data_IF_778096536107
#
_entry.id   IF_778096536107
#
_cell.length_a   1.000
_cell.length_b   1.000
_cell.length_c   1.000
_cell.angle_alpha   90.00
_cell.angle_beta   90.00
_cell.angle_gamma   90.00
#
_symmetry.space_group_name_H-M   'P 1'
#
loop_
_entity.id
_entity.type
_entity.pdbx_description
1 polymer ?
#
# COMPACT_ATOMS: atom_id res chain seq x y z
N UNK A 1 16.56 -3.39 -11.65
CA UNK A 1 17.69 -3.17 -10.27
C UNK A 1 16.91 -3.62 -9.17
N UNK A 2 17.72 -4.28 -8.13
CA UNK A 2 17.30 -4.61 -6.74
C UNK A 2 17.12 -4.00 -5.18
N UNK A 3 16.38 -3.41 -4.77
CA UNK A 3 16.34 -2.29 -3.97
C UNK A 3 16.01 -3.24 -2.74
N UNK A 4 16.76 -2.94 -1.69
CA UNK A 4 17.25 -3.54 0.13
C UNK A 4 16.37 -3.03 0.69
N UNK A 5 15.47 -2.61 1.28
CA UNK A 5 14.57 -1.75 1.89
C UNK A 5 15.37 -1.35 3.31
N UNK A 6 16.47 -2.17 4.02
CA UNK A 6 17.09 -1.89 5.17
C UNK A 6 17.94 -1.07 4.71
N UNK A 7 19.17 -1.79 3.73
CA UNK A 7 19.91 -0.46 3.03
C UNK A 7 20.04 0.83 2.83
N UNK A 8 18.40 0.73 1.80
CA UNK A 8 18.19 2.13 1.25
C UNK A 8 17.66 2.81 2.57
N UNK A 9 16.67 2.46 3.18
CA UNK A 9 16.03 3.22 4.34
C UNK A 9 17.46 3.74 5.40
N UNK A 10 18.12 2.78 5.73
CA UNK A 10 19.62 3.55 6.74
C UNK A 10 20.53 4.39 6.14
N UNK A 11 20.27 4.36 4.70
CA UNK A 11 20.99 5.66 3.94
C UNK A 11 19.95 6.89 3.95
N UNK A 12 18.98 6.75 3.78
CA UNK A 12 18.05 7.81 3.91
C UNK A 12 18.04 8.45 5.31
N UNK A 13 18.28 7.85 6.16
CA UNK A 13 18.37 8.17 7.83
C UNK A 13 19.64 8.48 8.20
N UNK A 14 20.45 8.64 7.36
CA UNK A 14 22.08 8.92 7.96
C UNK A 14 22.52 10.13 8.62
N UNK A 15 21.48 11.01 8.64
CA UNK A 15 21.12 12.25 9.14
C UNK A 15 20.78 12.36 10.15
N UNK A 16 21.21 13.03 11.55
CA UNK A 16 20.22 12.99 12.49
C UNK A 16 18.75 13.43 12.60
N UNK A 17 18.54 14.95 12.00
CA UNK A 17 17.53 15.33 11.77
C UNK A 17 16.11 14.42 11.45
N UNK A 18 16.68 13.92 10.21
CA UNK A 18 16.36 12.30 9.30
C UNK A 18 16.00 11.46 9.91
N UNK A 19 16.84 10.73 10.76
CA UNK A 19 16.50 9.96 11.57
C UNK A 19 15.25 10.03 13.07
N UNK A 20 15.84 11.20 13.15
CA UNK A 20 14.45 11.85 14.48
C UNK A 20 13.47 11.56 13.85
N UNK A 21 13.09 12.61 12.31
CA UNK A 21 11.88 12.53 12.05
C UNK A 21 11.38 11.37 11.93
N UNK A 22 12.04 10.34 10.84
CA UNK A 22 11.50 8.66 10.85
C UNK A 22 11.41 8.03 11.93
N UNK A 23 11.67 8.03 13.15
CA UNK A 23 11.28 7.79 14.49
C UNK A 23 10.07 8.03 14.64
N UNK A 24 10.15 9.36 14.76
CA UNK A 24 8.91 10.04 15.26
C UNK A 24 7.76 9.43 14.27
N UNK A 25 7.36 9.51 12.97
CA UNK A 25 6.64 9.09 11.89
C UNK A 25 6.58 7.77 12.47
N UNK A 26 7.65 6.53 12.48
CA UNK A 26 7.49 5.14 12.70
C UNK A 26 6.58 4.67 13.96
N UNK A 27 7.09 5.39 15.30
CA UNK A 27 6.28 5.46 16.61
C UNK A 27 4.79 6.42 16.38
N UNK A 28 4.43 6.96 15.75
CA UNK A 28 2.89 7.53 15.45
C UNK A 28 2.08 6.35 14.75
N UNK A 29 2.75 6.07 14.05
CA UNK A 29 2.04 4.67 13.54
C UNK A 29 1.78 3.32 14.18
N UNK A 30 2.56 3.00 15.57
CA UNK A 30 2.57 2.08 16.25
C UNK A 30 1.82 1.62 17.48
N UNK A 31 0.29 2.40 17.27
CA UNK A 31 -0.30 2.09 18.49
C UNK A 31 -0.13 2.40 19.50
N UNK A 32 0.96 3.16 19.95
CA UNK A 32 1.76 2.97 21.67
C UNK A 32 0.81 4.27 21.49
N UNK A 33 0.17 4.19 22.83
CA UNK A 33 -0.60 5.38 23.64
C UNK A 33 -0.27 5.22 24.86
N UNK A 34 1.37 4.60 25.24
CA UNK A 34 1.92 4.73 26.34
C UNK A 34 3.35 5.72 26.42
N UNK A 35 3.22 6.92 27.14
CA UNK A 35 4.32 8.12 26.90
C UNK A 35 5.07 7.55 27.14
N UNK A 36 5.34 7.10 28.14
CA UNK A 36 7.04 6.69 28.84
C UNK A 36 7.26 5.93 28.09
N UNK A 37 6.67 4.76 27.77
CA UNK A 37 7.17 3.35 26.86
C UNK A 37 7.21 4.44 25.39
N UNK A 38 6.97 4.64 24.75
CA UNK A 38 7.05 5.21 23.56
C UNK A 38 8.87 6.37 23.82
N UNK A 39 8.81 7.11 24.60
CA UNK A 39 9.69 7.56 24.75
C UNK A 39 10.94 6.64 24.98
N UNK A 40 11.28 5.03 25.65
CA UNK A 40 11.94 4.70 26.01
C UNK A 40 12.56 3.79 24.94
N UNK A 41 11.46 3.15 23.66
CA UNK A 41 11.72 2.81 23.22
C UNK A 41 12.39 3.71 22.02
N UNK A 42 12.00 5.21 21.30
CA UNK A 42 12.57 6.01 20.84
C UNK A 42 14.21 6.45 21.22
N UNK A 43 14.44 6.06 22.27
CA UNK A 43 15.80 6.59 22.73
C UNK A 43 16.75 4.99 22.54
N UNK A 44 16.20 3.72 23.28
CA UNK A 44 16.68 2.52 22.71
C UNK A 44 17.00 2.73 21.20
N UNK A 45 16.05 2.91 20.18
CA UNK A 45 16.37 2.59 18.84
C UNK A 45 17.28 3.61 18.32
N UNK A 46 16.77 5.17 18.62
CA UNK A 46 18.44 6.11 18.47
C UNK A 46 19.28 5.81 18.63
N UNK A 47 19.76 5.33 19.62
CA UNK A 47 20.81 4.94 19.92
C UNK A 47 21.55 3.75 19.02
N UNK A 48 20.87 2.99 18.38
CA UNK A 48 21.60 2.33 17.33
C UNK A 48 22.14 2.58 15.77
N UNK A 49 23.32 2.00 15.37
CA UNK A 49 23.13 2.35 14.07
C UNK A 49 21.82 2.45 13.25
N UNK A 50 21.68 3.03 11.97
CA UNK A 50 21.09 3.28 11.52
C UNK A 50 20.26 1.50 10.18
N UNK A 51 21.68 0.88 9.95
CA UNK A 51 20.74 -0.12 9.46
C UNK A 51 20.42 -1.42 10.43
N UNK A 52 21.00 -1.15 12.19
CA UNK A 52 21.00 -2.11 13.01
C UNK A 52 19.37 -1.13 13.56
N UNK A 53 18.77 -0.35 13.60
CA UNK A 53 17.86 0.49 13.87
C UNK A 53 16.87 -0.15 13.11
N UNK A 54 16.87 0.31 11.84
CA UNK A 54 15.70 -0.46 10.47
C UNK A 54 15.54 -1.97 10.81
N UNK A 55 16.41 -2.60 11.21
CA UNK A 55 16.30 -3.67 11.10
C UNK A 55 15.61 -4.35 12.27
N UNK A 56 16.20 -3.68 13.55
CA UNK A 56 15.18 -4.24 14.59
C UNK A 56 14.00 -3.27 14.72
N UNK A 57 13.62 -2.29 14.32
CA UNK A 57 12.24 -1.45 13.69
C UNK A 57 11.52 -2.81 13.03
N UNK A 58 12.30 -3.62 11.92
CA UNK A 58 11.01 -4.51 11.28
C UNK A 58 10.80 -6.07 11.98
N UNK A 59 12.22 -6.31 13.03
CA UNK A 59 11.81 -7.48 14.08
C UNK A 59 10.58 -6.81 15.20
N UNK A 60 10.72 -5.87 15.53
CA UNK A 60 9.27 -5.31 16.49
C UNK A 60 10.39 -5.14 17.65
N UNK A 61 10.44 -4.69 18.63
CA UNK A 61 10.54 -3.97 19.78
C UNK A 61 9.87 -4.68 20.92
N UNK A 62 10.52 -5.72 21.65
CA UNK A 62 10.02 -6.82 22.30
C UNK A 62 10.27 -6.25 24.08
N UNK A 63 9.08 -6.70 25.21
CA UNK A 63 8.66 -6.00 26.21
C UNK A 63 10.32 -5.86 26.78
N UNK A 64 11.15 -7.46 26.47
CA UNK A 64 12.38 -7.71 26.96
C UNK A 64 13.56 -6.63 26.72
N UNK A 65 13.68 -6.03 25.63
CA UNK A 65 14.51 -5.04 25.26
C UNK A 65 14.24 -3.82 26.06
N UNK A 66 13.42 -3.26 26.74
CA UNK A 66 13.07 -2.19 27.11
C UNK A 66 13.27 -2.18 28.63
N UNK A 67 14.38 -2.31 29.28
CA UNK A 67 14.68 -2.75 30.71
C UNK A 67 13.70 -1.88 31.87
N UNK A 68 14.14 -0.56 31.20
CA UNK A 68 13.45 0.60 32.39
C UNK A 68 12.92 1.85 31.68
N UNK A 69 11.66 2.14 32.25
CA UNK A 69 11.34 3.78 31.78
C UNK A 69 10.91 4.32 32.83
N UNK A 70 10.40 5.61 32.85
CA UNK A 70 9.64 6.04 33.72
C UNK A 70 7.91 5.89 33.28
N UNK A 71 7.15 5.80 34.37
CA UNK A 71 5.85 5.71 33.73
C UNK A 71 5.27 6.96 33.83
N UNK A 72 4.38 7.77 32.81
CA UNK A 72 4.13 9.01 32.56
C UNK A 72 2.84 9.01 32.78
N UNK A 73 2.51 7.50 32.33
CA UNK A 73 0.84 7.57 32.20
C UNK A 73 0.24 6.39 33.11
N UNK A 74 -1.10 6.16 33.02
CA UNK A 74 -1.72 5.01 33.42
C UNK A 74 -1.37 3.77 32.63
N UNK A 75 -1.36 3.89 31.35
CA UNK A 75 -1.27 3.28 30.16
C UNK A 75 0.47 2.32 30.48
N UNK A 76 1.12 2.96 30.98
CA UNK A 76 2.35 2.64 31.34
C UNK A 76 2.61 2.05 32.28
N UNK A 77 1.66 1.54 33.23
CA UNK A 77 1.19 0.85 34.04
C UNK A 77 0.33 -0.32 34.58
N UNK A 78 0.06 -0.65 33.11
CA UNK A 78 -0.74 -1.81 32.88
C UNK A 78 0.48 -2.96 31.89
N UNK A 79 0.08 -3.77 32.63
CA UNK A 79 1.08 -5.14 32.03
C UNK A 79 -0.10 -5.99 31.63
N UNK A 80 0.54 -6.48 30.51
CA UNK A 80 -0.17 -7.67 29.73
C UNK A 80 0.81 -8.68 29.36
N UNK A 81 0.19 -10.54 29.39
CA UNK A 81 1.25 -11.05 28.48
C UNK A 81 1.52 -10.75 27.25
N UNK A 82 1.69 -10.22 25.90
CA UNK A 82 1.95 -9.71 25.19
C UNK A 82 3.13 -9.43 24.94
N UNK A 83 4.01 -9.85 24.02
CA UNK A 83 5.84 -9.94 23.94
C UNK A 83 6.25 -8.81 23.47
N UNK A 84 5.86 -7.88 22.61
CA UNK A 84 5.86 -6.74 22.07
C UNK A 84 5.13 -5.40 22.68
N UNK A 85 6.11 -4.62 22.37
CA UNK A 85 5.56 -3.66 22.38
C UNK A 85 5.10 -2.44 21.09
N UNK A 86 6.07 -2.95 20.08
CA UNK A 86 6.17 -2.43 18.66
C UNK A 86 6.02 -3.61 17.84
N UNK A 87 4.83 -3.81 17.29
CA UNK A 87 4.85 -5.50 16.49
C UNK A 87 6.08 -5.16 15.43
N UNK A 88 6.30 -6.65 15.38
CA UNK A 88 7.13 -7.51 13.90
C UNK A 88 6.29 -6.43 12.84
N UNK A 89 7.11 -6.49 11.32
CA UNK A 89 6.35 -6.64 9.76
C UNK A 89 6.44 -7.69 9.44
N UNK A 90 5.75 -8.71 9.60
CA UNK A 90 5.79 -10.39 9.36
C UNK A 90 5.91 -9.96 7.66
N UNK A 91 5.08 -9.35 6.90
CA UNK A 91 4.33 -9.42 6.13
C UNK A 91 5.20 -8.18 4.90
N UNK A 92 6.37 -7.63 5.47
CA UNK A 92 7.13 -6.70 4.53
C UNK A 92 7.81 -7.51 3.27
N UNK A 93 7.82 -8.72 3.57
CA UNK A 93 8.35 -9.44 1.98
C UNK A 93 7.62 -9.67 0.81
N UNK A 94 6.15 -9.36 1.27
CA UNK A 94 5.01 -9.28 0.31
C UNK A 94 5.07 -7.46 -0.45
N UNK A 95 6.31 -7.36 -1.26
CA UNK A 95 6.50 -5.99 -1.80
C UNK A 95 5.67 -5.48 -2.80
N UNK A 96 4.99 -6.11 -3.54
CA UNK A 96 3.64 -5.84 -4.35
C UNK A 96 2.25 -4.41 -3.94
N UNK A 97 1.98 -5.29 -2.34
CA UNK A 97 0.98 -4.80 -2.17
C UNK A 97 1.61 -2.82 -1.30
N UNK A 98 2.92 -2.36 -0.64
CA UNK A 98 2.48 -1.53 0.09
C UNK A 98 2.72 -0.06 -1.07
N UNK A 99 2.60 -0.68 -2.71
CA UNK A 99 3.32 0.51 -3.69
C UNK A 99 2.86 -0.31 -5.09
N UNK A 100 2.66 0.83 -6.05
CA UNK A 100 2.21 0.49 -7.33
C UNK A 100 2.75 1.52 -8.43
N UNK A 101 3.76 0.98 -9.28
CA UNK A 101 4.50 1.62 -10.13
C UNK A 101 3.12 2.13 -11.80
N UNK A 102 2.89 3.07 -11.65
CA UNK A 102 1.12 3.17 -12.98
C UNK A 102 1.74 4.35 -13.69
N UNK A 103 1.90 3.92 -14.96
CA UNK A 103 2.48 4.87 -15.80
C UNK A 103 4.13 5.35 -15.18
N UNK A 104 4.08 7.03 -15.18
CA UNK A 104 5.24 7.83 -14.59
C UNK A 104 4.92 7.85 -13.39
N UNK A 105 4.00 7.59 -12.36
CA UNK A 105 3.61 7.85 -11.10
C UNK A 105 3.75 6.66 -10.09
N UNK A 106 3.89 7.10 -8.84
CA UNK A 106 3.48 5.54 -7.81
C UNK A 106 2.20 5.82 -7.41
N UNK A 107 1.65 5.15 -6.77
CA UNK A 107 0.94 4.66 -5.61
C UNK A 107 1.51 4.25 -4.81
N UNK A 108 1.48 5.08 -3.03
CA UNK A 108 1.96 4.70 -2.03
C UNK A 108 0.52 4.41 -1.19
N UNK A 109 0.35 3.12 -1.46
CA UNK A 109 -0.76 2.82 -0.75
C UNK A 109 -1.15 2.45 0.34
N UNK A 110 -2.14 2.69 1.26
CA UNK A 110 -2.48 3.16 3.00
C UNK A 110 -3.53 1.85 2.94
N UNK A 111 -2.64 0.73 3.91
CA UNK A 111 -2.86 -0.32 3.87
C UNK A 111 -3.53 -0.93 4.99
N UNK A 112 -5.05 -1.58 4.43
CA UNK A 112 -6.15 -1.84 5.48
C UNK A 112 -5.62 -2.46 6.82
N UNK A 113 -5.10 -2.87 7.24
CA UNK A 113 -4.07 -3.71 7.83
C UNK A 113 -3.24 -2.80 8.92
N UNK A 114 -3.19 -2.57 10.32
CA UNK A 114 -2.70 -1.55 10.86
C UNK A 114 -1.02 -2.46 11.18
N UNK A 115 -0.80 -3.60 11.17
CA UNK A 115 0.98 -3.91 11.13
C UNK A 115 1.11 -3.74 9.87
N UNK A 116 0.56 -3.55 8.83
CA UNK A 116 1.22 -3.20 7.85
C UNK A 116 1.20 -1.52 7.30
N UNK A 117 0.89 -0.70 8.44
CA UNK A 117 0.78 0.34 8.05
C UNK A 117 2.56 1.18 8.30
N UNK A 118 3.18 0.37 8.55
CA UNK A 118 4.51 0.80 9.21
C UNK A 118 6.01 0.22 7.93
N UNK A 119 4.96 -0.29 7.05
CA UNK A 119 5.78 -0.51 6.08
C UNK A 119 7.03 0.69 5.17
N UNK A 120 7.88 -0.23 5.10
CA UNK A 120 8.85 0.66 4.90
C UNK A 120 8.92 1.74 3.61
N UNK A 121 7.94 1.22 2.12
CA UNK A 121 7.90 2.02 1.41
C UNK A 121 8.18 3.52 1.04
N UNK A 122 6.74 3.89 2.06
CA UNK A 122 6.76 5.05 2.05
C UNK A 122 7.97 6.21 3.08
N UNK A 123 8.72 5.50 3.98
CA UNK A 123 8.94 6.21 4.75
C UNK A 123 10.93 6.46 3.45
N UNK A 124 11.02 5.00 2.51
CA UNK A 124 11.85 5.43 1.94
C UNK A 124 11.65 6.62 0.77
N UNK A 125 10.07 6.58 0.49
CA UNK A 125 9.48 7.70 -0.85
C UNK A 125 10.03 9.05 -0.53
N UNK A 126 9.86 9.26 1.51
CA UNK A 126 9.69 10.35 1.99
C UNK A 126 11.25 10.89 2.59
N UNK A 127 11.71 9.87 2.63
CA UNK A 127 13.30 10.30 3.17
C UNK A 127 14.65 10.01 2.23
N UNK A 128 14.44 9.46 1.15
CA UNK A 128 15.22 8.92 0.47
C UNK A 128 15.20 9.77 -1.07
N UNK A 129 16.06 10.40 -1.96
CA UNK A 129 16.08 11.13 -3.09
C UNK A 129 16.45 11.02 -3.45
N UNK A 130 17.06 9.56 -3.72
CA UNK A 130 17.78 8.95 -4.78
C UNK A 130 16.46 8.01 -4.98
N UNK A 131 15.77 7.44 -4.47
CA UNK A 131 14.55 6.46 -4.24
C UNK A 131 13.50 7.03 -5.32
N UNK A 132 12.82 8.50 -4.30
CA UNK A 132 12.08 9.35 -4.67
C UNK A 132 12.69 11.09 -4.88
N UNK A 133 12.87 11.35 -5.97
CA UNK A 133 13.47 12.77 -6.61
C UNK A 133 12.51 13.95 -6.00
N UNK A 134 12.72 14.96 -6.05
CA UNK A 134 11.75 15.88 -5.43
C UNK A 134 10.87 16.22 -7.25
N UNK A 135 9.63 16.17 -6.68
CA UNK A 135 8.77 16.46 -7.96
C UNK A 135 7.71 15.03 -8.11
N UNK A 136 8.52 13.93 -7.99
CA UNK A 136 8.02 12.90 -7.92
C UNK A 136 6.23 12.76 -8.62
N UNK A 137 5.90 11.91 -9.50
CA UNK A 137 4.21 11.95 -9.58
C UNK A 137 3.70 10.92 -8.58
N UNK A 138 2.99 11.30 -7.36
CA UNK A 138 2.21 10.46 -6.67
C UNK A 138 0.53 10.78 -7.35
N UNK A 139 -0.28 9.30 -7.68
CA UNK A 139 -1.75 8.87 -8.27
C UNK A 139 -2.18 8.91 -6.20
N UNK A 140 -1.98 8.24 -5.33
CA UNK A 140 -2.11 7.98 -4.08
C UNK A 140 -1.29 8.37 -2.93
N UNK A 141 -1.59 9.03 -2.54
CA UNK A 141 -0.86 9.36 -1.19
C UNK A 141 -1.11 8.07 0.25
N UNK A 142 -0.11 7.49 0.66
CA UNK A 142 -0.29 7.17 1.73
C UNK A 142 -1.06 7.26 2.88
N UNK A 143 -1.42 8.89 3.05
CA UNK A 143 -1.93 9.63 4.15
C UNK A 143 -3.41 9.91 3.98
N UNK A 144 -3.61 8.98 2.77
CA UNK A 144 -4.98 9.34 2.26
C UNK A 144 -5.75 8.22 3.11
N UNK A 145 -7.04 8.90 3.25
CA UNK A 145 -7.73 8.45 4.48
C UNK A 145 -8.15 7.15 4.10
N UNK A 146 -8.10 6.21 2.90
CA UNK A 146 -9.11 5.12 2.60
C UNK A 146 -8.15 4.19 1.75
N UNK A 147 -8.50 2.83 2.10
CA UNK A 147 -7.43 1.86 2.33
C UNK A 147 -7.52 1.07 0.51
N UNK A 148 -6.13 1.04 0.18
CA UNK A 148 -5.94 0.29 -1.21
C UNK A 148 -4.54 -0.19 -1.12
N UNK A 149 -4.70 -1.22 -1.94
CA UNK A 149 -3.56 -2.04 -2.08
C UNK A 149 -3.10 -2.96 -3.22
N UNK A 150 -2.18 -3.22 -3.51
CA UNK A 150 -1.62 -3.24 -4.46
C UNK A 150 -1.87 -4.55 -5.51
N UNK A 151 -2.23 -5.62 -4.47
CA UNK A 151 -2.85 -6.49 -5.34
C UNK A 151 -4.18 -6.52 -5.69
N UNK A 152 -5.14 -5.50 -5.62
CA UNK A 152 -6.13 -4.98 -6.27
C UNK A 152 -5.55 -3.89 -7.89
N UNK A 153 -4.34 -3.50 -7.91
CA UNK A 153 -4.12 -2.86 -8.65
C UNK A 153 -3.47 -3.73 -9.75
N UNK A 154 -4.16 -3.58 -11.22
CA UNK A 154 -3.14 -4.07 -12.51
C UNK A 154 -3.22 -2.91 -13.65
N UNK A 155 -2.32 -2.74 -14.34
CA UNK A 155 -2.02 -1.77 -15.40
C UNK A 155 -2.24 -2.75 -16.40
N UNK A 156 -3.26 -2.67 -17.51
CA UNK A 156 -4.02 -3.59 -18.51
C UNK A 156 -3.08 -2.69 -19.62
N UNK A 157 -2.63 -1.59 -19.64
CA UNK A 157 -1.99 -1.39 -21.02
C UNK A 157 -2.04 0.69 -20.65
N UNK A 158 -1.52 1.11 -21.38
CA UNK A 158 -1.33 2.76 -21.21
C UNK A 158 -2.14 3.54 -21.09
N UNK A 159 -3.25 3.02 -20.62
CA UNK A 159 -4.63 3.85 -21.13
C UNK A 159 -5.57 2.96 -19.77
N UNK A 160 -6.09 2.14 -19.15
CA UNK A 160 -6.91 1.41 -18.51
C UNK A 160 -5.59 1.06 -17.24
N UNK A 161 -6.08 0.92 -15.89
CA UNK A 161 -5.77 0.49 -15.01
C UNK A 161 -7.13 -0.75 -14.08
N UNK A 162 -6.78 -1.50 -14.23
CA UNK A 162 -7.71 -2.42 -13.07
C UNK A 162 -7.42 -2.45 -11.80
N UNK A 163 -8.32 -2.42 -11.28
CA UNK A 163 -8.68 -2.33 -9.40
C UNK A 163 -9.90 -3.21 -9.16
N UNK A 164 -9.40 -3.97 -8.21
CA UNK A 164 -10.89 -4.64 -7.26
C UNK A 164 -11.02 -3.81 -6.24
N UNK A 165 -12.06 -3.39 -6.31
CA UNK A 165 -12.75 -3.53 -4.89
C UNK A 165 -13.57 -4.28 -3.91
N UNK A 166 -12.52 -4.70 -2.92
CA UNK A 166 -12.44 -5.80 -2.05
C UNK A 166 -12.59 -5.96 -0.70
N UNK A 167 -11.46 -6.45 0.36
CA UNK A 167 -11.94 -6.55 1.47
C UNK A 167 -10.85 -5.48 1.81
N UNK A 168 -9.93 -5.22 0.98
CA UNK A 168 -8.56 -4.58 0.91
C UNK A 168 -8.37 -3.55 0.74
N UNK A 169 -9.18 -2.85 -0.44
CA UNK A 169 -9.43 -1.81 -1.21
C UNK A 169 -11.10 -1.30 -1.11
N UNK A 170 -11.11 -0.16 -0.98
CA UNK A 170 -12.34 0.30 -0.82
C UNK A 170 -12.78 0.97 -1.59
N UNK A 171 -14.09 1.33 -2.14
CA UNK A 171 -14.84 2.12 -3.28
C UNK A 171 -13.94 4.25 -2.90
N UNK A 172 -14.04 4.41 -1.95
CA UNK A 172 -13.26 5.71 -1.71
C UNK A 172 -12.23 6.24 -2.31
N UNK A 173 -11.32 4.81 -1.64
CA UNK A 173 -9.87 4.84 -2.56
C UNK A 173 -9.42 4.50 -3.92
N UNK A 174 -10.48 3.99 -4.95
CA UNK A 174 -10.34 3.95 -6.03
C UNK A 174 -10.62 5.29 -6.56
N UNK A 175 -11.98 5.27 -5.72
CA UNK A 175 -12.10 7.08 -6.43
C UNK A 175 -10.85 8.25 -6.17
N UNK A 176 -10.75 8.10 -5.00
CA UNK A 176 -9.49 8.89 -4.82
C UNK A 176 -8.31 9.08 -5.84
N UNK A 177 -7.92 7.36 -6.08
CA UNK A 177 -6.77 7.31 -7.14
C UNK A 177 -7.36 7.66 -8.80
N UNK A 178 -8.77 6.93 -8.49
CA UNK A 178 -9.00 8.09 -10.12
C UNK A 178 -8.94 9.00 -10.34
N UNK A 179 -9.87 9.79 -9.57
CA UNK A 179 -9.59 11.41 -9.31
C UNK A 179 -8.36 11.72 -10.03
N UNK A 180 -6.84 11.23 -9.35
CA UNK A 180 -5.69 11.57 -9.21
C UNK A 180 -5.34 11.43 -10.95
N UNK A 181 -5.26 10.08 -11.50
CA UNK A 181 -4.23 8.88 -12.41
C UNK A 181 -5.40 9.83 -13.74
N UNK A 182 -6.72 9.67 -13.72
CA UNK A 182 -7.49 10.40 -14.76
C UNK A 182 -6.88 11.64 -15.54
N UNK A 183 -6.97 12.42 -14.17
CA UNK A 183 -6.46 13.95 -14.72
C UNK A 183 -5.39 14.56 -14.93
N UNK A 184 -4.48 13.68 -14.72
CA UNK A 184 -2.95 14.11 -14.38
C UNK A 184 -2.26 13.33 -14.86
N UNK A 185 -2.25 12.01 -16.07
CA UNK A 185 -1.96 11.06 -16.75
C UNK A 185 -2.44 10.94 -17.80
N UNK A 186 -1.98 10.42 -18.48
CA UNK A 186 -2.59 9.62 -19.97
C UNK A 186 -3.78 8.23 -19.68
N UNK A 187 -3.37 8.00 -18.67
CA UNK A 187 -4.78 6.76 -18.28
C UNK A 187 -6.36 7.95 -18.46
N UNK A 188 -6.99 6.54 -19.65
CA UNK A 188 -8.37 7.09 -19.94
C UNK A 188 -9.55 6.41 -18.79
N UNK A 189 -9.32 5.45 -18.16
CA UNK A 189 -10.23 4.73 -17.60
C UNK A 189 -9.60 3.78 -16.64
N UNK A 190 -10.50 3.62 -15.90
CA UNK A 190 -10.18 2.15 -14.35
C UNK A 190 -11.35 1.69 -14.23
N UNK A 191 -11.21 0.05 -14.86
CA UNK A 191 -12.46 -0.76 -14.52
C UNK A 191 -12.09 -1.23 -13.27
N UNK A 192 -12.95 -1.23 -12.56
CA UNK A 192 -13.34 -1.71 -11.17
C UNK A 192 -14.01 -3.27 -11.15
N UNK A 193 -13.50 -4.03 -10.44
CA UNK A 193 -13.74 -5.31 -10.30
C UNK A 193 -14.34 -5.66 -8.91
N UNK A 194 -15.73 -5.84 -9.13
CA UNK A 194 -16.32 -6.03 -7.30
C UNK A 194 -16.17 -7.23 -6.87
N UNK A 195 -15.09 -7.60 -6.32
CA UNK A 195 -14.32 -8.96 -5.64
C UNK A 195 -15.90 -9.54 -4.63
N UNK A 196 -16.07 -10.62 -4.64
CA UNK A 196 -16.92 -10.99 -3.39
C UNK A 196 -15.82 -11.49 -1.98
N UNK A 197 -16.66 -10.68 -1.20
CA UNK A 197 -15.96 -10.60 0.28
C UNK A 197 -15.72 -12.11 1.29
N UNK A 198 -14.55 -12.67 0.28
CA UNK A 198 -14.39 -14.22 0.87
C UNK A 198 -13.07 -13.80 1.70
N UNK A 199 -12.73 -14.04 2.34
CA UNK A 199 -11.18 -14.48 2.74
C UNK A 199 -9.78 -15.21 1.61
N UNK A 200 -10.45 -16.17 1.00
CA UNK A 200 -9.86 -16.84 -0.13
C UNK A 200 -9.45 -15.55 -1.60
N UNK A 201 -10.13 -14.58 -1.35
CA UNK A 201 -10.11 -13.61 -2.41
C UNK A 201 -10.13 -12.34 -2.30
N UNK A 202 -8.64 -12.08 -0.91
CA UNK A 202 -8.01 -11.51 -0.75
C UNK A 202 -7.95 -9.98 -1.52
N UNK A 203 -7.32 -10.01 -2.94
CA UNK A 203 -7.02 -8.47 -3.24
C UNK A 203 -7.78 -9.50 -5.30
N UNK A 204 -7.36 -8.59 -6.14
CA UNK A 204 -7.66 -9.16 -7.11
C UNK A 204 -6.92 -10.10 -7.87
N UNK A 205 -5.50 -10.22 -8.14
CA UNK A 205 -4.69 -10.21 -8.33
C UNK A 205 -4.63 -12.35 -7.63
N UNK A 206 -5.32 -12.33 -6.71
CA UNK A 206 -5.43 -14.24 -6.10
C UNK A 206 -6.88 -14.33 -6.87
N UNK A 207 -7.45 -13.78 -7.63
CA UNK A 207 -8.84 -14.15 -8.54
C UNK A 207 -8.82 -13.72 -9.94
N UNK A 208 -7.83 -12.76 -10.29
CA UNK A 208 -7.73 -12.34 -11.62
C UNK A 208 -6.31 -11.62 -12.17
N UNK A 209 -5.53 -12.40 -13.37
CA UNK A 209 -3.95 -11.70 -13.46
C UNK A 209 -3.49 -12.10 -14.50
N UNK A 210 -3.53 -10.93 -15.28
CA UNK A 210 -2.72 -10.75 -16.99
C UNK A 210 -1.32 -11.49 -16.99
N UNK A 211 -1.30 -12.19 -17.25
CA UNK A 211 -0.56 -13.65 -17.99
C UNK A 211 0.31 -13.53 -19.04
N UNK A 212 -0.25 -12.43 -20.14
CA UNK A 212 0.59 -12.30 -21.43
C UNK A 212 -0.67 -11.16 -21.87
N UNK A 213 -0.15 -10.49 -23.15
CA UNK A 213 -0.96 -9.18 -23.65
C UNK A 213 -2.31 -9.52 -23.59
N UNK A 214 -3.06 -10.69 -23.97
CA UNK A 214 -3.98 -10.90 -24.42
C UNK A 214 -5.02 -12.42 -23.45
N UNK A 215 -4.00 -12.64 -22.39
CA UNK A 215 -4.22 -14.53 -21.94
C UNK A 215 -4.32 -13.34 -20.61
N UNK A 216 -4.98 -14.52 -19.50
CA UNK A 216 -5.94 -13.89 -18.07
C UNK A 216 -5.43 -15.25 -17.79
N UNK A 217 -5.56 -15.39 -16.65
CA UNK A 217 -5.89 -16.35 -15.17
C UNK A 217 -7.41 -15.86 -14.54
N UNK A 218 -8.13 -16.77 -14.38
CA UNK A 218 -9.47 -16.06 -13.55
C UNK A 218 -10.22 -17.39 -12.64
N UNK A 219 -10.33 -17.47 -11.45
CA UNK A 219 -10.94 -18.36 -10.77
C UNK A 219 -12.22 -18.82 -10.82
N UNK A 220 -12.69 -19.70 -11.41
CA UNK A 220 -13.91 -20.10 -11.63
C UNK A 220 -14.51 -19.82 -10.86
N UNK A 221 -14.84 -19.52 -9.30
CA UNK A 221 -15.77 -18.72 -8.68
C UNK A 221 -16.39 -17.62 -9.45
N UNK A 222 -15.63 -16.43 -9.55
CA UNK A 222 -15.66 -15.34 -10.37
C UNK A 222 -16.46 -15.44 -11.71
N UNK A 223 -15.85 -16.43 -12.54
CA UNK A 223 -16.22 -16.15 -13.80
C UNK A 223 -17.55 -16.09 -14.11
N UNK A 224 -18.14 -16.21 -12.66
CA UNK A 224 -20.02 -15.81 -13.21
C UNK A 224 -20.43 -14.34 -13.10
N UNK A 225 -21.22 -14.26 -12.37
CA UNK A 225 -21.85 -12.40 -12.04
C UNK A 225 -21.15 -11.54 -11.76
N UNK A 226 -20.15 -11.47 -12.03
CA UNK A 226 -19.02 -10.12 -11.68
C UNK A 226 -19.47 -9.04 -11.84
N UNK A 227 -19.89 -8.29 -11.08
CA UNK A 227 -19.63 -6.87 -10.89
C UNK A 227 -18.90 -5.93 -11.82
N UNK A 228 -18.86 -5.43 -12.61
CA UNK A 228 -17.57 -4.52 -13.36
C UNK A 228 -18.38 -3.36 -13.78
N UNK A 229 -17.37 -2.16 -13.22
CA UNK A 229 -17.85 -0.64 -13.24
C UNK A 229 -16.91 -0.21 -14.00
N UNK A 230 -16.98 1.40 -15.18
CA UNK A 230 -15.52 1.85 -15.67
C UNK A 230 -16.09 3.23 -15.07
N UNK A 231 -14.77 3.55 -14.51
CA UNK A 231 -14.69 5.14 -14.19
C UNK A 231 -14.05 5.81 -15.40
N UNK A 232 -14.36 6.97 -15.79
CA UNK A 232 -13.81 7.97 -16.84
C UNK A 232 -14.01 9.44 -15.97
N UNK A 233 -13.01 9.98 -16.55
CA UNK A 233 -13.14 11.85 -16.42
C UNK A 233 -14.03 12.48 -17.36
N UNK A 234 -15.19 12.77 -16.90
CA UNK A 234 -15.70 13.80 -17.61
C UNK A 234 -15.31 15.32 -17.99
N UNK A 235 -15.67 15.81 -18.83
CA UNK A 235 -15.53 16.98 -19.66
C UNK A 235 -15.25 18.42 -18.67
N UNK A 236 -16.41 17.78 -17.49
CA UNK A 236 -16.23 19.19 -16.44
C UNK A 236 -15.56 18.86 -14.92
N UNK A 237 -14.60 18.04 -15.41
CA UNK A 237 -13.41 17.29 -14.57
C UNK A 237 -13.69 16.53 -13.09
N UNK A 238 -15.19 15.81 -13.17
CA UNK A 238 -15.81 15.04 -12.54
C UNK A 238 -15.48 13.36 -12.93
N UNK A 239 -15.65 12.80 -12.01
CA UNK A 239 -15.99 11.31 -12.36
C UNK A 239 -17.09 10.71 -12.64
N UNK A 240 -16.85 10.06 -14.01
CA UNK A 240 -18.39 9.30 -14.37
C UNK A 240 -18.34 8.17 -13.95
N UNK A 241 -19.21 7.39 -13.40
CA UNK A 241 -19.16 6.17 -13.44
C UNK A 241 -20.28 5.16 -14.35
N UNK A 242 -20.01 3.67 -14.31
CA UNK A 242 -20.53 3.17 -15.69
C UNK A 242 -20.66 2.11 -15.26
N UNK A 243 -21.79 1.06 -14.93
CA UNK A 243 -21.88 -0.49 -14.72
C UNK A 243 -21.48 -0.88 -16.27
N UNK A 244 -20.93 -1.57 -16.49
CA UNK A 244 -20.47 -2.86 -17.86
C UNK A 244 -21.20 -3.50 -17.51
N UNK A 245 -22.18 -3.93 -18.64
CA UNK A 245 -22.95 -5.16 -18.84
C UNK A 245 -22.50 -6.26 -19.62
N UNK A 246 -21.10 -6.15 -20.51
CA UNK A 246 -20.58 -6.55 -21.54
C UNK A 246 -19.77 -7.87 -20.30
N UNK A 247 -19.88 -9.14 -21.51
CA UNK A 247 -18.78 -10.12 -20.78
C UNK A 247 -17.64 -9.79 -20.40
N UNK A 248 -17.11 -10.33 -19.35
CA UNK A 248 -15.68 -9.92 -19.14
C UNK A 248 -14.61 -9.96 -20.25
N UNK A 249 -14.71 -11.23 -21.30
CA UNK A 249 -13.84 -11.24 -22.31
C UNK A 249 -13.74 -10.01 -23.41
N UNK A 250 -15.26 -9.56 -23.39
CA UNK A 250 -15.42 -8.97 -24.44
C UNK A 250 -15.16 -7.50 -24.28
N UNK A 251 -15.27 -6.92 -22.90
CA UNK A 251 -14.59 -6.27 -22.44
C UNK A 251 -13.24 -6.17 -22.20
N UNK A 252 -12.63 -7.12 -21.86
CA UNK A 252 -11.03 -6.86 -22.15
C UNK A 252 -10.34 -6.87 -23.29
N UNK A 253 -10.76 -7.74 -24.11
CA UNK A 253 -10.57 -7.54 -25.93
C UNK A 253 -10.61 -6.12 -26.27
N UNK A 254 -11.62 -5.80 -26.30
CA UNK A 254 -12.55 -3.75 -26.46
C UNK A 254 -11.70 -2.94 -26.00
N UNK A 255 -10.88 -3.14 -24.28
CA UNK A 255 -10.01 -2.37 -23.84
C UNK A 255 -8.61 -2.49 -24.23
N UNK A 256 -8.12 -4.09 -24.59
CA UNK A 256 -6.49 -4.04 -25.02
C UNK A 256 -6.43 -3.97 -26.60
N UNK A 257 -7.59 -3.80 -27.41
CA UNK A 257 -7.56 -3.04 -28.36
C UNK A 257 -6.95 -4.80 -29.62
N UNK A 258 -7.45 -6.03 -29.00
CA UNK A 258 -7.30 -7.30 -29.75
C UNK A 258 -8.56 -7.71 -29.79
N UNK A 259 -8.44 -9.01 -30.90
CA UNK A 259 -10.23 -10.01 -31.75
C UNK A 259 -10.65 -10.45 -30.35
N UNK A 260 -9.59 -11.40 -29.46
CA UNK A 260 -10.25 -11.86 -28.39
C UNK A 260 -9.51 -11.87 -27.33
N UNK A 261 -9.68 -12.46 -26.11
CA UNK A 261 -8.75 -13.31 -25.18
C UNK A 261 -8.90 -14.25 -24.59
N UNK A 262 -7.94 -14.73 -23.85
CA UNK A 262 -8.47 -15.96 -23.33
C UNK A 262 -8.08 -15.97 -21.99
N UNK A 263 -9.56 -16.57 -21.26
CA UNK A 263 -9.28 -16.68 -19.70
C UNK A 263 -9.30 -18.01 -19.19
#
# INVERSE_FOLDING_TARGET
>A
EVIYYVDETAKAIADPEVKKAFLNDILSESDLNSQGIREAIFDYLYAMPEKEMVAKIIAGVRKEDIKEFEAKSLSDLVTDDYPFYMDPMPNLYFTRDPGACIGNGLNLHHMSTPARRRELLQYMYNYNKDFAPEGSQLWYDYNGPHSIEGGDVLVLNKETVAIGLSQRTTASGIEYFASNVLKNSTFKRVIVFRIPEKRAFMHLDTVFTMVDYDKFTIHPEIEGPLQLFEVTMGADGQLNYKSVTDELSHLLAKVLNVPAVDL
#
